data_IF_240092697601
#
_entry.id   IF_240092697601
#
_cell.length_a   1.000
_cell.length_b   1.000
_cell.length_c   1.000
_cell.angle_alpha   90.00
_cell.angle_beta   90.00
_cell.angle_gamma   90.00
#
_symmetry.space_group_name_H-M   'P 1'
#
loop_
_entity.id
_entity.type
_entity.pdbx_description
1 polymer ?
#
# COMPACT_ATOMS: atom_id res chain seq x y z
N UNK A 1 -14.40 11.79 13.22
CA UNK A 1 -13.65 11.05 12.59
C UNK A 1 -12.67 11.02 12.85
N UNK A 2 -11.80 9.66 13.66
CA UNK A 2 -10.44 9.98 13.88
C UNK A 2 -9.43 9.84 12.57
N UNK A 3 -9.50 9.02 11.32
CA UNK A 3 -9.10 9.11 10.45
C UNK A 3 -9.01 10.16 9.10
N UNK A 4 -8.09 10.15 8.18
CA UNK A 4 -7.68 11.27 7.27
C UNK A 4 -7.60 10.00 6.59
N UNK A 5 -8.79 10.32 5.23
CA UNK A 5 -8.69 8.86 4.01
C UNK A 5 -8.23 10.33 2.39
N UNK A 6 -6.97 9.70 2.03
CA UNK A 6 -6.27 10.47 0.94
C UNK A 6 -7.38 10.84 -0.30
N UNK A 7 -8.31 9.80 -0.74
CA UNK A 7 -8.98 10.01 -2.27
C UNK A 7 -10.00 10.91 -1.45
N UNK A 8 -10.26 11.33 -0.27
CA UNK A 8 -11.66 12.25 0.01
C UNK A 8 -10.83 13.58 0.22
N UNK A 9 -9.68 13.23 0.87
CA UNK A 9 -9.15 14.40 1.02
C UNK A 9 -8.77 15.38 -0.60
N UNK A 10 -8.68 14.49 -1.22
CA UNK A 10 -8.25 14.99 -2.58
C UNK A 10 -9.11 15.74 -3.51
N UNK A 11 -10.22 15.04 -3.08
CA UNK A 11 -11.59 15.51 -3.32
C UNK A 11 -12.32 16.47 -2.86
N UNK A 12 -11.54 16.92 -1.94
CA UNK A 12 -12.49 17.57 -1.10
C UNK A 12 -11.27 18.64 -1.32
N UNK A 13 -9.72 18.97 -1.25
CA UNK A 13 -9.04 20.00 -2.09
C UNK A 13 -9.45 20.51 -3.49
N UNK A 14 -9.95 19.62 -4.43
CA UNK A 14 -10.77 19.37 -5.81
C UNK A 14 -11.81 20.59 -5.86
N UNK A 15 -12.41 20.43 -4.91
CA UNK A 15 -14.12 20.98 -5.02
C UNK A 15 -14.06 22.33 -3.93
N UNK A 16 -12.29 22.72 -3.57
CA UNK A 16 -12.43 23.68 -2.65
C UNK A 16 -11.24 24.87 -3.75
N UNK A 17 -10.59 24.41 -4.32
CA UNK A 17 -9.76 25.02 -5.15
C UNK A 17 -11.07 25.81 -6.71
N UNK A 18 -11.76 24.27 -6.82
CA UNK A 18 -12.81 25.48 -7.84
C UNK A 18 -13.48 26.25 -7.49
N UNK A 19 -14.15 26.77 -6.26
CA UNK A 19 -14.41 27.75 -5.07
C UNK A 19 -13.60 28.65 -4.88
N UNK A 20 -12.33 28.50 -4.95
CA UNK A 20 -11.16 29.61 -4.48
C UNK A 20 -11.18 30.12 -5.91
N UNK A 21 -11.43 29.53 -7.28
CA UNK A 21 -11.25 30.18 -8.86
C UNK A 21 -12.02 31.35 -8.72
N UNK A 22 -13.80 30.51 -8.38
CA UNK A 22 -14.68 31.58 -8.64
C UNK A 22 -15.10 32.71 -8.10
N UNK A 23 -14.23 32.73 -6.79
CA UNK A 23 -13.70 33.80 -5.88
C UNK A 23 -13.00 34.17 -6.43
N UNK A 24 -11.96 34.21 -6.70
CA UNK A 24 -10.63 34.79 -7.40
C UNK A 24 -11.07 35.69 -8.25
N UNK A 25 -12.05 34.92 -8.99
CA UNK A 25 -13.04 35.83 -10.38
C UNK A 25 -13.65 36.85 -9.70
N UNK A 26 -14.53 36.86 -9.19
CA UNK A 26 -15.34 37.63 -8.30
C UNK A 26 -14.73 38.71 -7.51
N UNK A 27 -13.53 38.49 -6.59
CA UNK A 27 -12.95 39.53 -6.44
C UNK A 27 -11.72 40.70 -7.57
N UNK A 28 -11.83 39.92 -8.70
CA UNK A 28 -11.21 40.96 -9.58
C UNK A 28 -11.99 41.65 -10.08
N UNK A 29 -13.08 41.37 -10.08
CA UNK A 29 -14.94 41.84 -10.76
C UNK A 29 -14.75 43.40 -9.72
N UNK A 30 -14.68 43.05 -8.64
CA UNK A 30 -14.72 43.83 -7.48
C UNK A 30 -13.72 44.75 -7.51
N UNK A 31 -12.54 44.27 -7.86
CA UNK A 31 -10.86 45.23 -7.92
C UNK A 31 -11.99 46.65 -8.78
N UNK A 32 -11.66 45.56 -10.00
CA UNK A 32 -12.36 46.46 -11.28
C UNK A 32 -13.45 47.27 -11.26
N UNK A 33 -14.33 46.88 -10.13
CA UNK A 33 -15.70 47.99 -9.97
C UNK A 33 -15.36 49.41 -9.42
N UNK A 34 -14.40 49.09 -8.63
CA UNK A 34 -13.69 50.18 -7.49
C UNK A 34 -12.16 50.79 -7.72
N UNK A 35 -12.39 50.35 -8.91
CA UNK A 35 -10.73 51.65 -9.35
C UNK A 35 -9.76 50.70 -8.50
N UNK A 36 -9.37 49.69 -7.93
CA UNK A 36 -8.52 49.26 -7.49
C UNK A 36 -7.37 48.44 -8.47
N UNK A 37 -6.06 49.29 -8.83
CA UNK A 37 -5.28 48.37 -9.60
C UNK A 37 -4.87 47.74 -8.99
N UNK A 38 -5.62 46.40 -9.02
CA UNK A 38 -5.00 44.95 -8.42
C UNK A 38 -5.69 43.25 -9.51
N UNK A 39 -5.40 42.85 -10.08
CA UNK A 39 -5.84 41.80 -10.67
C UNK A 39 -4.94 40.42 -9.93
N UNK A 40 -5.79 39.58 -9.94
CA UNK A 40 -5.08 38.06 -9.51
C UNK A 40 -4.75 37.45 -10.52
N UNK A 41 -4.29 36.35 -10.78
CA UNK A 41 -4.17 35.30 -11.91
C UNK A 41 -5.01 34.07 -11.49
N UNK A 42 -5.62 33.70 -12.38
CA UNK A 42 -6.48 32.41 -12.10
C UNK A 42 -5.51 31.20 -12.70
N UNK A 43 -4.74 30.77 -11.11
CA UNK A 43 -3.91 29.91 -11.69
C UNK A 43 -4.31 28.50 -11.46
N UNK A 44 -3.96 26.75 -12.56
CA UNK A 44 -4.43 25.49 -12.65
C UNK A 44 -3.80 25.34 -11.63
N UNK A 45 -2.81 25.25 -11.32
CA UNK A 45 -2.45 24.37 -9.43
C UNK A 45 -2.64 25.10 -8.51
N UNK A 46 -2.93 24.09 -7.57
CA UNK A 46 -3.41 24.45 -6.10
C UNK A 46 -2.38 24.18 -5.42
N UNK A 47 -2.69 26.14 -4.73
CA UNK A 47 -1.11 26.45 -4.39
C UNK A 47 -1.81 27.09 -3.01
N UNK A 48 -1.05 27.18 -2.04
CA UNK A 48 -1.74 27.54 -0.57
C UNK A 48 -1.16 28.91 -0.45
N UNK A 49 0.18 28.82 -0.76
CA UNK A 49 1.28 30.06 -0.63
C UNK A 49 0.59 31.25 -1.53
N UNK A 50 0.16 31.12 -2.75
CA UNK A 50 -0.43 32.05 -3.33
C UNK A 50 -1.48 32.72 -2.46
N UNK A 51 -2.50 31.64 -1.69
CA UNK A 51 -3.81 32.43 -1.40
C UNK A 51 -3.24 33.09 0.23
N UNK A 52 -2.25 33.12 0.91
CA UNK A 52 -1.45 33.38 1.63
C UNK A 52 -1.25 34.86 1.50
N UNK A 53 -0.69 35.43 0.06
CA UNK A 53 -0.08 36.64 -0.57
C UNK A 53 -1.61 37.10 -1.16
N UNK A 54 -2.78 36.58 -1.14
CA UNK A 54 -3.98 37.11 -1.91
C UNK A 54 -4.44 38.09 -0.48
N UNK A 55 -4.61 37.27 0.29
CA UNK A 55 -4.98 37.35 1.80
C UNK A 55 -4.09 38.86 2.27
N UNK A 56 -2.77 38.86 1.90
CA UNK A 56 -1.67 39.91 2.43
C UNK A 56 -2.19 40.88 1.91
N UNK A 57 -2.44 41.24 0.42
CA UNK A 57 -2.83 42.10 -0.64
C UNK A 57 -3.96 42.65 0.25
N UNK A 58 -4.69 42.00 0.53
CA UNK A 58 -6.14 42.68 0.72
C UNK A 58 -5.88 43.12 1.96
N UNK A 59 -5.20 42.42 3.23
CA UNK A 59 -4.86 43.65 4.36
C UNK A 59 -4.48 44.42 4.08
N UNK A 60 -3.35 44.98 3.24
CA UNK A 60 -2.69 45.99 2.94
C UNK A 60 -4.05 47.27 2.22
N UNK A 61 -4.48 46.57 1.52
CA UNK A 61 -5.60 47.49 0.97
C UNK A 61 -6.59 48.13 1.96
N UNK A 62 -7.20 46.93 2.86
CA UNK A 62 -7.81 47.33 3.77
C UNK A 62 -7.13 48.60 5.32
N UNK A 63 -5.82 48.31 5.18
CA UNK A 63 -5.53 49.22 5.68
C UNK A 63 -5.06 50.82 5.48
N UNK A 64 -4.77 50.63 4.10
CA UNK A 64 -4.76 52.04 3.14
C UNK A 64 -6.12 53.14 3.29
N UNK A 65 -7.28 52.13 2.91
CA UNK A 65 -8.53 52.67 3.04
C UNK A 65 -9.52 52.85 4.42
N UNK A 66 -7.97 52.58 5.66
CA UNK A 66 -8.51 52.84 7.18
C UNK A 66 -10.10 51.70 7.09
N UNK A 67 -10.08 50.81 6.83
CA UNK A 67 -11.00 49.88 7.07
C UNK A 67 -11.36 49.10 8.67
N UNK A 68 -11.75 48.75 9.32
CA UNK A 68 -11.71 48.69 10.54
C UNK A 68 -12.66 47.00 10.66
N UNK A 69 -11.95 46.53 11.09
CA UNK A 69 -12.21 44.68 11.24
C UNK A 69 -13.28 44.84 12.14
N UNK A 70 -14.56 44.60 11.61
CA UNK A 70 -15.47 44.07 12.65
C UNK A 70 -15.95 42.60 13.11
N UNK A 71 -16.18 42.32 14.24
CA UNK A 71 -16.11 41.09 14.73
C UNK A 71 -17.51 40.91 15.47
N UNK A 72 -18.20 39.43 15.45
CA UNK A 72 -19.42 39.53 16.16
C UNK A 72 -20.45 39.32 15.43
N UNK A 73 -21.70 38.82 15.75
CA UNK A 73 -23.04 38.77 14.79
C UNK A 73 -24.01 39.93 14.69
N UNK A 74 -24.32 40.02 13.93
CA UNK A 74 -25.48 41.57 13.34
C UNK A 74 -24.61 42.66 12.80
N UNK A 75 -23.60 42.68 13.21
CA UNK A 75 -22.50 43.49 12.43
C UNK A 75 -21.97 43.76 10.99
N UNK A 76 -22.43 44.59 10.24
CA UNK A 76 -22.34 44.65 9.00
C UNK A 76 -20.93 44.83 8.19
N UNK A 77 -20.09 43.68 8.41
CA UNK A 77 -18.59 43.59 7.17
C UNK A 77 -18.96 44.83 6.26
N UNK A 78 -17.32 45.17 6.19
CA UNK A 78 -17.24 45.55 4.86
C UNK A 78 -16.65 44.61 3.85
N UNK A 79 -16.86 44.90 2.49
CA UNK A 79 -16.77 43.98 1.41
C UNK A 79 -15.34 43.06 1.61
N UNK A 80 -14.45 43.83 1.36
CA UNK A 80 -12.91 43.59 1.22
C UNK A 80 -13.00 42.69 3.05
N UNK A 81 -12.92 42.80 4.17
CA UNK A 81 -12.99 41.83 5.17
C UNK A 81 -13.76 40.44 4.98
N UNK A 82 -14.71 40.34 4.01
CA UNK A 82 -15.50 39.42 3.82
C UNK A 82 -14.74 38.28 2.84
N UNK A 83 -13.97 39.03 1.82
CA UNK A 83 -13.02 38.35 0.84
C UNK A 83 -11.84 37.83 1.54
N UNK A 84 -11.15 39.04 2.34
CA UNK A 84 -10.07 38.61 3.78
C UNK A 84 -10.33 37.46 4.49
N UNK A 85 -11.29 37.31 5.02
CA UNK A 85 -12.30 36.14 5.83
C UNK A 85 -12.23 35.09 5.12
N UNK A 86 -12.77 35.20 3.94
CA UNK A 86 -13.09 33.47 2.74
C UNK A 86 -11.89 33.06 2.42
N UNK A 87 -10.78 34.10 1.69
CA UNK A 87 -9.49 33.88 1.25
C UNK A 87 -8.68 32.76 2.75
N UNK A 88 -8.45 33.97 3.21
CA UNK A 88 -7.84 33.04 4.69
C UNK A 88 -8.32 31.89 5.28
N UNK A 89 -9.60 31.51 5.21
CA UNK A 89 -10.26 30.58 5.59
C UNK A 89 -10.16 29.30 4.69
N UNK A 90 -9.80 29.65 3.06
CA UNK A 90 -9.36 28.67 2.10
C UNK A 90 -7.74 28.49 2.01
N UNK A 91 -6.85 29.41 2.10
CA UNK A 91 -5.78 29.17 2.68
C UNK A 91 -5.54 28.07 3.67
N UNK A 92 -6.06 28.47 4.92
CA UNK A 92 -5.63 27.62 6.24
C UNK A 92 -6.06 25.78 5.79
N UNK A 93 -7.23 26.02 4.74
CA UNK A 93 -7.66 24.68 4.49
C UNK A 93 -7.17 23.67 3.77
N UNK A 94 -6.41 24.66 2.63
CA UNK A 94 -5.62 24.17 1.80
C UNK A 94 -4.29 23.81 2.26
N UNK A 95 -3.56 24.66 2.72
CA UNK A 95 -2.58 24.04 3.79
C UNK A 95 -2.83 22.88 4.64
N UNK A 96 -3.76 23.01 5.30
CA UNK A 96 -4.27 21.56 6.39
C UNK A 96 -4.55 20.31 5.31
N UNK A 97 -4.78 20.85 4.31
CA UNK A 97 -4.64 19.37 3.11
C UNK A 97 -3.49 18.95 2.38
N UNK A 98 -2.44 19.78 2.36
CA UNK A 98 -0.99 19.41 2.05
C UNK A 98 0.14 19.11 3.05
N UNK A 99 -0.38 19.57 4.37
CA UNK A 99 0.15 18.52 5.62
C UNK A 99 -0.55 17.38 5.43
N UNK A 100 -1.64 16.91 5.49
CA UNK A 100 -2.45 15.19 5.58
C UNK A 100 -1.88 14.82 4.19
N UNK A 101 -1.22 15.30 3.13
CA UNK A 101 -0.85 14.44 2.33
C UNK A 101 0.87 14.37 2.57
N UNK A 102 1.62 15.10 2.75
CA UNK A 102 3.03 14.87 3.46
C UNK A 102 3.24 14.40 4.25
N UNK A 103 2.06 13.77 5.72
CA UNK A 103 1.86 12.61 6.37
C UNK A 103 1.63 11.39 5.68
N UNK A 104 0.79 11.26 5.31
CA UNK A 104 0.17 9.90 4.71
C UNK A 104 1.63 9.47 3.43
N UNK A 105 2.10 9.95 2.64
CA UNK A 105 3.09 9.79 1.60
C UNK A 105 1.98 8.92 0.67
N UNK A 106 2.27 7.84 -0.04
CA UNK A 106 2.09 6.97 -0.40
C UNK A 106 0.88 5.69 0.09
N UNK A 107 0.30 6.49 1.62
CA UNK A 107 -0.77 5.61 2.17
C UNK A 107 -1.83 6.17 1.85
N UNK A 108 -2.60 5.42 2.15
CA UNK A 108 -4.20 5.35 1.48
C UNK A 108 -4.61 6.59 2.56
N UNK A 109 -4.37 6.41 3.99
CA UNK A 109 -5.18 6.97 4.82
C UNK A 109 -4.09 7.13 6.47
N UNK A 110 -4.21 7.87 7.38
CA UNK A 110 -3.43 7.89 8.33
C UNK A 110 -4.65 8.03 9.48
N UNK A 111 -4.10 7.64 10.99
CA UNK A 111 -4.78 8.00 11.92
C UNK A 111 -4.89 9.56 12.99
N UNK A 112 -5.38 10.46 12.91
CA UNK A 112 -5.38 11.76 13.64
C UNK A 112 -4.63 11.83 15.17
N UNK A 113 -4.59 10.76 15.75
CA UNK A 113 -4.42 10.43 17.21
C UNK A 113 -2.97 9.78 16.70
N UNK A 114 -2.39 9.05 15.56
CA UNK A 114 -1.29 8.70 15.74
C UNK A 114 -0.94 8.53 14.08
N UNK A 115 -0.18 9.60 13.60
CA UNK A 115 0.47 9.96 12.03
C UNK A 115 0.85 8.73 11.49
N UNK A 116 1.71 7.71 11.84
CA UNK A 116 2.18 6.63 11.41
C UNK A 116 1.29 5.61 11.10
N UNK A 117 -0.01 5.58 12.25
CA UNK A 117 -0.61 4.07 12.04
C UNK A 117 -1.50 4.40 10.64
N UNK A 118 -1.50 3.47 9.54
CA UNK A 118 -2.49 3.32 8.90
C UNK A 118 -3.59 2.66 8.79
N UNK A 119 -4.45 2.74 8.54
CA UNK A 119 -6.37 2.25 8.65
C UNK A 119 -6.00 1.19 8.05
N UNK A 120 -6.26 0.34 8.31
CA UNK A 120 -6.08 -1.37 7.54
C UNK A 120 -7.02 -2.36 8.34
N UNK A 121 -7.98 -2.99 7.83
CA UNK A 121 -8.14 -4.38 8.09
C UNK A 121 -7.91 -5.05 8.67
N UNK A 122 -8.79 -5.36 9.78
CA UNK A 122 -7.89 -6.41 10.47
C UNK A 122 -8.40 -7.78 10.47
N UNK A 123 -8.04 -8.98 11.09
CA UNK A 123 -8.11 -10.27 10.73
C UNK A 123 -9.48 -10.44 11.13
N UNK A 124 -10.71 -11.08 10.68
CA UNK A 124 -11.81 -11.09 11.06
C UNK A 124 -12.33 -12.05 12.59
N UNK A 125 -12.66 -11.03 13.38
CA UNK A 125 -12.63 -12.07 14.73
C UNK A 125 -14.17 -12.48 14.52
N UNK A 126 -13.83 -13.83 14.39
CA UNK A 126 -14.68 -14.99 14.37
C UNK A 126 -15.83 -15.16 15.66
N UNK A 127 -15.32 -14.54 16.93
CA UNK A 127 -16.13 -15.14 17.74
C UNK A 127 -17.40 -13.66 18.24
N UNK A 128 -16.78 -12.08 17.16
CA UNK A 128 -17.60 -11.04 17.10
C UNK A 128 -18.10 -10.96 16.01
N UNK A 129 -17.97 -11.87 14.88
CA UNK A 129 -18.18 -11.81 13.71
C UNK A 129 -18.21 -10.21 12.55
N UNK A 130 -16.91 -9.34 13.26
CA UNK A 130 -16.77 -7.87 13.15
C UNK A 130 -15.77 -8.29 11.99
N UNK A 131 -16.26 -7.27 11.26
CA UNK A 131 -15.02 -7.03 10.03
C UNK A 131 -14.74 -5.18 10.44
N UNK A 132 -13.57 -5.39 10.85
CA UNK A 132 -13.28 -4.32 12.41
C UNK A 132 -12.15 -3.52 11.64
N UNK A 133 -12.18 -2.28 10.90
CA UNK A 133 -10.85 -1.25 10.35
C UNK A 133 -10.38 -0.82 11.73
N UNK A 134 -9.17 -1.10 11.70
CA UNK A 134 -8.51 0.17 13.34
C UNK A 134 -7.32 0.55 12.36
N UNK A 135 -6.99 1.69 13.23
CA UNK A 135 -5.12 2.59 13.07
C UNK A 135 -4.36 0.72 13.33
N UNK A 136 -3.44 0.89 12.59
CA UNK A 136 -2.35 -0.38 12.83
C UNK A 136 -0.86 -0.68 12.43
N UNK A 137 -0.46 -1.44 12.79
CA UNK A 137 0.86 -0.79 11.95
C UNK A 137 1.09 -2.65 11.01
N UNK A 138 1.82 -2.77 10.65
CA UNK A 138 2.06 -4.16 9.75
C UNK A 138 3.56 -4.58 9.99
N UNK A 139 3.32 -5.78 11.25
CA UNK A 139 4.71 -6.41 12.22
C UNK A 139 4.63 -7.58 11.67
N UNK A 140 6.22 -7.36 10.28
CA UNK A 140 7.18 -8.68 9.73
C UNK A 140 7.65 -9.10 10.81
N UNK A 141 7.80 -10.73 10.67
CA UNK A 141 8.39 -11.66 12.09
C UNK A 141 9.18 -12.45 11.43
N UNK A 142 10.67 -12.44 11.44
CA UNK A 142 11.42 -13.72 10.55
C UNK A 142 12.18 -14.30 11.65
N UNK A 143 11.70 -15.78 11.57
CA UNK A 143 11.56 -16.67 12.58
C UNK A 143 12.77 -17.90 12.20
N UNK A 144 13.35 -18.50 13.17
CA UNK A 144 14.12 -19.60 13.15
C UNK A 144 14.53 -20.53 14.11
N UNK A 145 14.10 -22.10 14.20
CA UNK A 145 13.92 -22.88 15.34
C UNK A 145 13.39 -22.20 16.08
N UNK A 146 12.13 -21.47 16.31
CA UNK A 146 10.81 -21.13 17.20
C UNK A 146 11.95 -19.64 17.55
N UNK A 147 12.70 -19.41 17.33
CA UNK A 147 12.71 -18.07 17.80
C UNK A 147 12.97 -16.85 16.66
N UNK A 148 12.51 -15.90 17.19
CA UNK A 148 12.64 -14.52 16.65
C UNK A 148 13.96 -14.00 16.42
N UNK A 149 14.10 -14.15 15.15
CA UNK A 149 15.57 -13.49 14.64
C UNK A 149 15.69 -11.86 13.78
N UNK A 150 14.81 -11.57 12.82
CA UNK A 150 14.48 -9.87 13.08
C UNK A 150 12.85 -9.57 12.77
N UNK A 151 12.99 -8.29 12.92
CA UNK A 151 11.55 -7.97 13.36
C UNK A 151 11.82 -6.30 12.16
N UNK A 152 9.87 -6.18 11.08
CA UNK A 152 10.58 -4.92 10.85
C UNK A 152 9.01 -4.34 11.16
N UNK A 153 8.79 -3.12 11.52
CA UNK A 153 7.47 -2.88 12.06
C UNK A 153 7.38 -1.52 10.72
N UNK A 154 6.25 -1.51 9.61
CA UNK A 154 6.06 -0.91 8.59
C UNK A 154 4.42 0.36 8.95
N UNK A 155 4.37 0.93 8.54
CA UNK A 155 3.15 1.76 8.15
C UNK A 155 2.21 1.34 7.18
N UNK A 156 2.84 0.63 5.65
CA UNK A 156 2.13 -0.42 4.80
C UNK A 156 1.35 -1.13 5.12
N UNK A 157 0.51 -1.24 4.75
CA UNK A 157 -0.87 -2.09 4.77
C UNK A 157 -0.69 -3.23 3.66
N UNK A 158 0.28 -3.30 2.84
CA UNK A 158 0.71 -4.18 2.06
C UNK A 158 1.98 -5.05 2.20
N UNK A 159 1.57 -6.34 2.60
CA UNK A 159 2.81 -6.90 2.78
C UNK A 159 4.28 -7.59 1.90
N UNK A 160 3.30 -7.13 0.18
CA UNK A 160 4.01 -6.87 -0.82
C UNK A 160 5.42 -6.07 -0.72
N UNK A 161 5.35 -4.91 -0.40
CA UNK A 161 6.27 -4.14 -0.02
C UNK A 161 6.85 -3.75 1.52
N UNK A 162 7.21 -4.80 2.10
CA UNK A 162 7.80 -4.83 3.42
C UNK A 162 8.58 -5.75 3.79
N UNK A 163 8.76 -6.43 2.33
CA UNK A 163 9.67 -7.75 2.49
C UNK A 163 11.18 -7.22 2.07
N UNK A 164 11.28 -6.35 1.44
CA UNK A 164 12.50 -5.94 0.63
C UNK A 164 13.15 -5.32 2.13
N UNK A 165 12.50 -4.27 2.78
CA UNK A 165 13.14 -3.26 3.93
C UNK A 165 13.28 -4.64 4.95
N UNK A 166 12.40 -5.20 5.01
CA UNK A 166 12.80 -6.56 6.02
C UNK A 166 14.37 -7.13 6.12
N UNK A 167 14.38 -7.95 4.47
CA UNK A 167 15.76 -8.50 4.15
C UNK A 167 16.26 -7.57 4.00
N UNK A 168 16.47 -6.43 3.53
CA UNK A 168 17.67 -4.99 4.53
C UNK A 168 18.14 -5.13 5.50
N UNK A 169 16.84 -5.05 6.35
CA UNK A 169 16.86 -5.23 8.07
C UNK A 169 17.53 -6.09 8.91
N UNK A 170 17.72 -6.97 7.88
CA UNK A 170 18.14 -8.82 8.56
C UNK A 170 19.26 -8.78 8.07
N UNK A 171 20.20 -8.12 6.64
CA UNK A 171 21.29 -7.61 5.91
C UNK A 171 22.24 -6.99 7.22
N UNK A 172 21.40 -6.29 7.50
CA UNK A 172 22.23 -4.79 8.26
C UNK A 172 22.94 -5.56 9.72
N UNK A 173 21.70 -6.40 10.50
CA UNK A 173 21.99 -6.82 11.59
C UNK A 173 22.81 -8.20 11.56
N UNK A 174 22.89 -9.25 10.42
CA UNK A 174 23.47 -9.93 10.14
C UNK A 174 24.98 -10.49 9.56
N UNK A 175 24.55 -9.46 8.99
CA UNK A 175 25.95 -9.40 7.52
C UNK A 175 25.79 -10.13 6.22
N UNK A 176 24.62 -10.91 6.16
CA UNK A 176 24.52 -11.96 4.80
C UNK A 176 22.92 -11.99 5.44
N UNK A 177 22.84 -12.32 4.10
CA UNK A 177 21.08 -12.90 3.60
C UNK A 177 20.93 -14.19 3.95
N UNK A 178 19.55 -14.50 4.43
CA UNK A 178 19.30 -15.81 4.97
C UNK A 178 19.47 -16.82 3.57
N UNK A 179 19.79 -18.39 3.70
CA UNK A 179 19.62 -18.80 2.49
C UNK A 179 18.01 -19.29 1.72
N UNK A 180 17.00 -19.28 2.57
CA UNK A 180 15.90 -19.08 1.78
C UNK A 180 14.85 -18.79 2.71
N UNK A 181 13.82 -17.85 2.26
CA UNK A 181 12.63 -17.43 3.00
C UNK A 181 11.54 -18.02 2.93
N UNK A 182 11.00 -19.00 3.16
CA UNK A 182 9.67 -19.53 3.43
C UNK A 182 8.63 -18.29 3.30
N UNK A 183 7.71 -17.84 2.85
CA UNK A 183 6.79 -17.04 3.08
C UNK A 183 5.91 -17.16 2.86
N UNK A 184 4.55 -16.23 3.15
CA UNK A 184 3.21 -16.53 2.33
C UNK A 184 3.12 -15.85 1.15
N UNK A 185 1.65 -16.31 0.23
CA UNK A 185 1.43 -15.95 -0.89
C UNK A 185 1.06 -14.35 -1.12
N UNK A 186 0.66 -13.27 0.40
CA UNK A 186 0.76 -12.39 0.48
C UNK A 186 2.09 -11.23 0.05
N UNK A 187 3.50 -12.27 -0.20
CA UNK A 187 5.15 -11.89 -0.27
C UNK A 187 4.95 -11.80 -1.80
N UNK A 188 4.57 -12.64 -2.49
CA UNK A 188 4.99 -13.27 -3.73
C UNK A 188 4.96 -12.56 -4.81
N UNK A 189 5.57 -11.51 -5.21
CA UNK A 189 5.75 -10.59 -6.21
C UNK A 189 7.02 -10.42 -7.47
N UNK A 190 6.63 -9.93 -8.43
CA UNK A 190 8.14 -9.74 -9.42
C UNK A 190 9.48 -8.89 -8.65
N UNK A 191 9.22 -7.92 -8.13
CA UNK A 191 10.32 -7.37 -7.49
C UNK A 191 10.65 -8.17 -6.13
N UNK A 192 9.98 -8.74 -4.92
CA UNK A 192 10.45 -9.95 -4.00
C UNK A 192 11.52 -10.95 -4.59
N UNK A 193 10.72 -11.51 -5.88
CA UNK A 193 11.84 -12.76 -6.78
C UNK A 193 12.57 -11.79 -7.14
N UNK A 194 13.38 -11.33 -7.75
CA UNK A 194 14.11 -10.42 -8.40
C UNK A 194 15.48 -10.40 -7.45
N UNK A 195 14.45 -9.50 -6.47
CA UNK A 195 15.59 -9.18 -5.06
C UNK A 195 16.48 -10.19 -4.50
N UNK A 196 15.41 -11.78 -4.25
CA UNK A 196 15.51 -12.85 -3.87
C UNK A 196 16.87 -13.65 -4.96
N UNK A 197 16.81 -13.25 -6.12
CA UNK A 197 17.54 -14.14 -7.03
C UNK A 197 18.96 -12.59 -7.09
N UNK A 198 18.76 -11.66 -6.75
CA UNK A 198 20.12 -10.52 -6.95
C UNK A 198 21.17 -11.31 -5.97
N UNK A 199 20.28 -11.42 -4.93
CA UNK A 199 20.77 -11.87 -3.62
C UNK A 199 21.05 -13.12 -3.04
N UNK A 200 21.23 -14.13 -3.95
CA UNK A 200 21.36 -15.41 -3.86
C UNK A 200 20.42 -16.49 -2.65
N UNK A 201 18.91 -15.69 -2.73
CA UNK A 201 18.26 -16.26 -1.90
C UNK A 201 17.12 -17.05 -2.41
N UNK A 202 16.88 -18.55 -2.01
CA UNK A 202 16.40 -19.44 -2.99
C UNK A 202 14.50 -19.19 -3.25
N UNK A 203 13.89 -19.29 -4.09
CA UNK A 203 12.55 -18.91 -3.99
C UNK A 203 11.92 -20.29 -3.99
N UNK A 204 11.31 -19.66 -1.95
CA UNK A 204 10.34 -20.66 -1.38
C UNK A 204 9.34 -19.82 -1.42
N UNK A 205 9.01 -18.28 -1.55
CA UNK A 205 8.03 -17.34 -1.54
C UNK A 205 6.63 -17.93 -2.11
N UNK A 206 5.38 -18.07 -2.14
CA UNK A 206 4.26 -18.63 -2.68
C UNK A 206 3.91 -17.24 -3.20
N UNK A 207 3.36 -17.41 -4.36
CA UNK A 207 2.31 -16.13 -5.00
C UNK A 207 1.02 -16.49 -4.90
N UNK A 208 0.42 -15.52 -4.64
CA UNK A 208 -1.34 -15.17 -4.85
C UNK A 208 -1.47 -16.17 -6.42
N UNK A 209 -2.95 -17.20 -5.82
CA UNK A 209 -3.53 -17.65 -7.21
C UNK A 209 -2.69 -18.79 -7.21
N UNK A 210 -1.49 -19.31 -6.52
CA UNK A 210 -1.40 -20.40 -6.86
C UNK A 210 -2.03 -21.65 -6.56
N UNK A 211 -2.37 -21.51 -4.94
CA UNK A 211 -3.66 -22.66 -4.53
C UNK A 211 -4.50 -22.90 -5.46
N UNK A 212 -5.25 -21.89 -6.31
CA UNK A 212 -6.19 -22.10 -7.04
C UNK A 212 -5.61 -22.86 -8.42
N UNK A 213 -4.53 -22.22 -8.89
CA UNK A 213 -3.74 -23.39 -10.05
C UNK A 213 -3.77 -24.77 -9.62
N UNK A 214 -3.00 -24.86 -8.55
CA UNK A 214 -3.11 -26.69 -7.99
C UNK A 214 -4.62 -27.30 -7.64
N UNK A 215 -5.31 -26.56 -7.61
CA UNK A 215 -6.74 -27.20 -7.13
C UNK A 215 -7.57 -27.72 -8.45
N UNK A 216 -6.51 -26.94 -9.81
CA UNK A 216 -7.63 -27.14 -10.90
C UNK A 216 -9.19 -26.33 -10.76
N UNK A 217 -9.08 -25.80 -10.39
CA UNK A 217 -10.36 -24.95 -10.03
C UNK A 217 -10.41 -23.91 -11.09
N UNK A 218 -11.20 -24.79 -12.36
CA UNK A 218 -11.64 -24.10 -12.98
C UNK A 218 -12.64 -22.88 -13.02
N UNK A 219 -12.22 -21.57 -12.81
CA UNK A 219 -13.17 -21.18 -12.98
C UNK A 219 -14.45 -21.08 -14.25
N UNK A 220 -15.72 -21.10 -13.82
CA UNK A 220 -16.86 -21.85 -14.92
C UNK A 220 -16.37 -21.14 -16.09
N UNK A 221 -15.54 -19.60 -15.81
CA UNK A 221 -15.96 -18.86 -17.01
C UNK A 221 -14.10 -19.05 -17.66
N UNK A 222 -14.38 -19.95 -18.57
CA UNK A 222 -13.31 -20.56 -19.20
C UNK A 222 -12.54 -19.17 -20.18
N UNK A 223 -13.22 -18.25 -20.56
CA UNK A 223 -12.81 -16.67 -20.83
C UNK A 223 -12.15 -16.00 -20.15
N UNK A 224 -11.67 -15.98 -19.04
CA UNK A 224 -10.70 -15.14 -18.18
C UNK A 224 -9.26 -15.59 -18.51
N UNK A 225 -8.63 -14.48 -18.68
CA UNK A 225 -7.34 -14.34 -18.91
C UNK A 225 -6.33 -15.20 -17.64
N UNK A 226 -6.48 -15.81 -17.09
CA UNK A 226 -6.38 -16.65 -15.67
C UNK A 226 -6.57 -18.60 -16.34
N UNK A 227 -7.05 -18.48 -17.77
CA UNK A 227 -7.51 -19.32 -18.32
C UNK A 227 -6.68 -19.94 -20.10
N UNK A 228 -6.28 -18.30 -19.95
CA UNK A 228 -5.29 -17.80 -21.71
C UNK A 228 -3.77 -18.05 -21.27
N UNK A 229 -2.85 -19.74 -20.42
CA UNK A 229 -2.35 -19.84 -20.50
C UNK A 229 -1.40 -20.37 -21.82
N UNK A 230 -0.11 -19.64 -22.25
CA UNK A 230 0.78 -20.44 -23.17
C UNK A 230 0.75 -22.03 -23.09
N UNK A 231 0.32 -22.38 -24.46
CA UNK A 231 0.65 -24.04 -24.10
C UNK A 231 2.06 -24.88 -24.60
N UNK A 232 2.53 -25.58 -24.80
CA UNK A 232 3.81 -26.41 -24.97
C UNK A 232 4.76 -25.35 -25.86
N UNK A 233 4.01 -25.32 -27.05
CA UNK A 233 4.67 -23.89 -28.10
C UNK A 233 4.96 -22.72 -27.69
N UNK A 234 4.53 -22.49 -26.42
CA UNK A 234 4.29 -21.12 -26.03
C UNK A 234 3.53 -19.78 -26.60
N UNK A 235 2.61 -20.95 -27.59
CA UNK A 235 1.54 -20.22 -27.98
C UNK A 235 0.22 -19.91 -27.11
N UNK A 236 -0.23 -18.40 -27.26
CA UNK A 236 -1.87 -18.43 -26.13
C UNK A 236 -2.43 -18.29 -27.28
N UNK A 237 -3.64 -19.50 -26.79
CA UNK A 237 -4.33 -19.85 -27.84
C UNK A 237 -6.03 -19.17 -26.64
N UNK A 238 -6.81 -18.24 -27.39
CA UNK A 238 -8.36 -18.47 -27.08
C UNK A 238 -9.32 -19.50 -26.84
N UNK A 239 -10.51 -19.72 -26.63
CA UNK A 239 -11.54 -20.45 -26.74
C UNK A 239 -12.05 -20.86 -27.58
N UNK A 240 -11.84 -19.81 -28.50
CA UNK A 240 -12.34 -19.80 -30.19
C UNK A 240 -11.38 -20.44 -30.99
N UNK A 241 -10.13 -21.10 -30.46
CA UNK A 241 -9.03 -21.51 -31.34
C UNK A 241 -8.36 -20.26 -31.82
N UNK A 242 -8.09 -19.46 -31.55
CA UNK A 242 -7.26 -18.05 -32.42
C UNK A 242 -6.18 -18.11 -31.64
N UNK A 243 -5.06 -17.86 -32.44
CA UNK A 243 -3.51 -17.65 -31.38
C UNK A 243 -4.03 -15.87 -30.84
N UNK A 244 -3.00 -15.78 -30.15
CA UNK A 244 -2.76 -14.47 -29.92
C UNK A 244 -1.18 -13.90 -30.41
N UNK A 245 -1.13 -12.38 -31.04
CA UNK A 245 0.06 -12.15 -31.51
C UNK A 245 0.78 -10.97 -30.56
N UNK A 246 1.97 -10.97 -30.27
CA UNK A 246 2.76 -9.85 -30.52
C UNK A 246 2.43 -8.60 -30.57
N UNK A 247 1.81 -7.56 -30.26
CA UNK A 247 1.75 -6.79 -30.32
C UNK A 247 2.26 -5.47 -30.18
N UNK A 248 3.51 -5.47 -28.79
CA UNK A 248 4.18 -4.44 -28.16
C UNK A 248 4.72 -5.33 -26.75
N UNK A 249 6.15 -4.70 -26.85
CA UNK A 249 6.74 -5.00 -25.74
C UNK A 249 7.26 -3.61 -25.01
N UNK A 250 7.20 -3.75 -23.51
CA UNK A 250 7.42 -2.41 -23.15
C UNK A 250 8.04 -3.02 -21.96
N UNK A 251 8.90 -1.65 -21.50
CA UNK A 251 9.24 -1.59 -19.82
C UNK A 251 8.56 -0.87 -19.05
N UNK A 252 8.19 -1.62 -17.87
CA UNK A 252 7.28 -1.02 -16.97
C UNK A 252 8.32 -0.66 -15.84
N UNK A 253 8.22 0.40 -15.55
CA UNK A 253 9.00 0.74 -14.03
C UNK A 253 8.11 1.22 -12.49
N UNK A 254 7.05 0.47 -12.43
CA UNK A 254 5.99 0.73 -11.18
C UNK A 254 6.48 0.35 -10.46
N UNK A 255 7.35 -0.67 -10.14
CA UNK A 255 7.95 -1.33 -8.56
C UNK A 255 9.21 -0.76 -8.35
N UNK A 256 10.20 -1.73 -7.42
CA UNK A 256 11.34 -1.29 -7.50
C UNK A 256 12.57 -2.01 -8.17
N UNK A 257 12.06 -2.78 -9.51
CA UNK A 257 12.62 -3.30 -10.34
C UNK A 257 11.98 -2.97 -11.69
N UNK A 258 12.45 -2.41 -12.95
CA UNK A 258 11.66 -2.56 -13.77
C UNK A 258 11.39 -3.83 -14.71
N UNK A 259 10.76 -4.05 -14.84
CA UNK A 259 10.30 -5.45 -16.12
C UNK A 259 9.75 -5.53 -17.20
N UNK A 260 10.00 -6.26 -18.22
CA UNK A 260 9.61 -6.24 -19.40
C UNK A 260 8.24 -6.88 -19.02
N UNK A 261 7.60 -6.18 -20.20
CA UNK A 261 5.73 -6.73 -20.47
C UNK A 261 5.95 -6.99 -21.97
N UNK A 262 5.32 -7.67 -22.47
CA UNK A 262 4.67 -8.30 -23.62
C UNK A 262 3.21 -8.10 -23.92
N UNK A 263 2.75 -7.56 -24.53
CA UNK A 263 1.17 -7.07 -24.76
C UNK A 263 1.03 -8.11 -25.97
N UNK A 264 0.51 -9.16 -25.94
CA UNK A 264 -0.39 -10.25 -26.64
C UNK A 264 -1.74 -9.45 -27.03
N UNK A 265 -2.04 -9.70 -28.20
CA UNK A 265 -3.45 -9.00 -28.62
C UNK A 265 -4.35 -10.05 -30.20
N UNK A 266 -5.61 -10.64 -29.67
CA UNK A 266 -6.35 -10.99 -30.53
C UNK A 266 -7.05 -10.35 -31.18
N UNK A 267 -6.67 -10.52 -32.93
CA UNK A 267 -6.93 -9.93 -33.95
C UNK A 267 -8.57 -10.44 -34.37
N UNK A 268 -8.59 -11.24 -34.19
CA UNK A 268 -9.85 -12.39 -34.49
C UNK A 268 -11.31 -12.60 -33.63
N UNK A 269 -11.36 -11.18 -32.86
CA UNK A 269 -11.98 -10.67 -31.78
C UNK A 269 -13.89 -10.30 -32.67
N UNK A 270 -13.21 -9.58 -33.96
CA UNK A 270 -14.39 -9.21 -34.51
C UNK A 270 -15.48 -10.20 -35.13
N UNK A 271 -16.87 -10.41 -34.79
CA UNK A 271 -17.67 -11.66 -35.37
C UNK A 271 -17.63 -12.66 -34.18
N UNK A 272 -16.43 -12.70 -33.56
CA UNK A 272 -16.63 -13.99 -32.64
C UNK A 272 -17.71 -14.36 -31.86
N UNK A 273 -18.45 -15.55 -32.36
CA UNK A 273 -19.55 -15.63 -31.48
C UNK A 273 -19.47 -15.38 -29.52
N UNK A 274 -18.19 -15.65 -29.29
CA UNK A 274 -17.75 -15.34 -27.70
C UNK A 274 -17.53 -14.08 -27.00
N UNK A 275 -17.63 -13.03 -28.32
CA UNK A 275 -16.78 -11.79 -27.79
C UNK A 275 -17.71 -11.21 -26.91
N UNK A 276 -18.82 -10.97 -26.68
CA UNK A 276 -19.53 -10.42 -25.21
C UNK A 276 -19.28 -11.41 -24.15
N UNK A 277 -18.97 -12.57 -23.97
CA UNK A 277 -18.50 -13.11 -22.85
C UNK A 277 -17.59 -13.14 -22.75
N UNK A 278 -16.25 -12.59 -23.87
CA UNK A 278 -14.85 -12.63 -23.41
C UNK A 278 -14.44 -11.58 -23.06
N UNK A 279 -14.48 -10.19 -23.86
CA UNK A 279 -14.24 -8.88 -23.76
C UNK A 279 -15.03 -8.07 -24.07
N UNK A 280 -14.97 -7.00 -23.77
CA UNK A 280 -16.00 -5.31 -23.99
C UNK A 280 -15.09 -4.47 -24.56
N UNK A 281 -14.02 -5.23 -24.89
CA UNK A 281 -12.81 -4.28 -25.94
C UNK A 281 -13.01 -4.37 -27.13
N UNK A 282 -13.54 -3.09 -27.88
CA UNK A 282 -13.94 -2.38 -29.07
C UNK A 282 -12.40 -3.49 -30.49
N UNK A 283 -10.78 -3.63 -29.65
CA UNK A 283 -9.98 -4.00 -30.50
C UNK A 283 -9.42 -5.27 -30.44
N UNK A 284 -10.67 -6.38 -29.37
CA UNK A 284 -10.36 -7.55 -28.88
C UNK A 284 -9.77 -7.90 -27.65
N UNK A 285 -9.50 -8.66 -27.23
CA UNK A 285 -8.71 -9.55 -26.00
C UNK A 285 -6.94 -8.88 -26.26
N UNK A 286 -6.85 -8.62 -24.83
CA UNK A 286 -4.97 -8.27 -24.67
C UNK A 286 -4.86 -9.47 -23.66
N UNK A 287 -3.84 -9.82 -23.68
CA UNK A 287 -2.87 -10.53 -22.56
C UNK A 287 -1.69 -9.69 -22.11
N UNK A 288 -1.16 -9.05 -20.55
CA UNK A 288 0.20 -8.95 -20.56
C UNK A 288 0.80 -10.58 -20.18
N UNK A 289 2.17 -10.61 -20.58
CA UNK A 289 3.02 -11.38 -19.70
C UNK A 289 4.02 -10.83 -19.51
N UNK A 290 4.84 -11.51 -18.45
CA UNK A 290 6.28 -11.23 -18.34
C UNK A 290 6.31 -12.39 -17.97
N UNK A 291 8.02 -12.96 -18.78
CA UNK A 291 8.21 -13.94 -19.29
C UNK A 291 9.19 -14.30 -18.05
N UNK A 292 9.81 -13.42 -17.51
CA UNK A 292 10.97 -13.14 -16.11
C UNK A 292 10.07 -13.68 -14.98
N UNK A 293 8.86 -12.99 -14.52
CA UNK A 293 8.23 -13.53 -14.03
C UNK A 293 7.75 -14.89 -13.67
N UNK A 294 7.31 -15.34 -14.81
CA UNK A 294 6.69 -16.73 -15.15
C UNK A 294 8.04 -17.87 -14.98
N UNK A 295 9.36 -17.30 -15.43
CA UNK A 295 10.37 -18.17 -15.14
C UNK A 295 10.36 -17.97 -13.35
N UNK A 296 10.53 -17.38 -12.10
CA UNK A 296 10.19 -17.51 -10.96
C UNK A 296 9.60 -18.18 -10.47
N UNK A 297 7.61 -17.91 -11.23
CA UNK A 297 7.26 -19.24 -10.41
C UNK A 297 6.93 -20.28 -10.55
N UNK A 298 7.79 -20.73 -11.71
CA UNK A 298 7.93 -22.33 -12.37
C UNK A 298 8.83 -22.77 -10.97
N UNK A 299 10.22 -21.87 -10.95
CA UNK A 299 10.99 -22.15 -9.74
C UNK A 299 10.29 -22.79 -8.91
N UNK A 300 9.59 -21.39 -8.03
CA UNK A 300 8.84 -21.67 -6.44
C UNK A 300 8.13 -23.18 -6.49
N UNK A 301 7.35 -23.14 -8.18
CA UNK A 301 6.66 -24.80 -8.39
C UNK A 301 7.26 -25.61 -7.86
N UNK A 302 8.79 -25.53 -8.67
CA UNK A 302 9.65 -26.80 -8.64
C UNK A 302 10.07 -26.93 -6.91
N UNK A 303 10.72 -25.79 -6.37
CA UNK A 303 11.16 -25.54 -5.14
C UNK A 303 10.43 -26.07 -4.12
N UNK A 304 9.24 -26.29 -4.19
CA UNK A 304 8.35 -26.44 -3.56
C UNK A 304 7.50 -27.52 -3.47
N UNK A 305 8.00 -28.07 -5.02
CA UNK A 305 7.26 -29.68 -4.96
C UNK A 305 8.79 -30.88 -4.31
N UNK A 306 9.64 -30.33 -3.87
CA UNK A 306 11.03 -30.82 -3.50
C UNK A 306 10.23 -31.34 -1.84
N UNK A 307 11.04 -32.06 -1.33
CA UNK A 307 11.26 -32.36 0.17
C UNK A 307 11.19 -31.50 1.05
N UNK A 308 12.46 -30.73 0.26
CA UNK A 308 13.28 -29.77 1.29
C UNK A 308 11.85 -28.74 1.24
N UNK A 309 11.29 -28.25 0.14
CA UNK A 309 10.69 -27.43 0.12
C UNK A 309 9.06 -27.23 1.13
N UNK A 310 9.16 -28.89 0.74
CA UNK A 310 7.48 -29.40 1.88
C UNK A 310 7.90 -28.71 3.28
N UNK A 311 9.30 -29.71 3.55
CA UNK A 311 9.90 -29.20 5.12
C UNK A 311 9.81 -27.63 5.34
N UNK A 312 10.26 -26.95 4.64
CA UNK A 312 9.97 -25.58 4.70
C UNK A 312 8.94 -24.68 4.94
N UNK A 313 7.83 -25.37 4.29
CA UNK A 313 6.29 -24.82 4.63
C UNK A 313 5.58 -25.39 5.57
N UNK A 314 5.86 -26.56 6.20
CA UNK A 314 5.50 -27.00 7.17
C UNK A 314 6.15 -26.17 8.51
N UNK A 315 7.76 -26.16 8.37
CA UNK A 315 8.08 -25.06 9.67
C UNK A 315 7.52 -23.94 9.63
N UNK A 316 7.69 -22.89 8.52
CA UNK A 316 7.12 -22.23 8.41
C UNK A 316 5.53 -21.94 9.50
N UNK A 317 4.66 -22.99 8.83
CA UNK A 317 3.53 -22.87 9.89
C UNK A 317 3.65 -22.56 10.93
N UNK A 318 4.41 -24.06 11.26
CA UNK A 318 4.28 -24.20 12.86
C UNK A 318 5.21 -22.69 13.62
N UNK A 319 6.26 -22.31 12.86
CA UNK A 319 7.28 -21.19 13.49
C UNK A 319 6.52 -20.08 13.37
N UNK A 320 5.85 -19.87 12.22
CA UNK A 320 5.20 -17.82 11.69
C UNK A 320 3.61 -17.65 13.04
N UNK A 321 3.02 -18.80 12.66
CA UNK A 321 1.60 -18.97 12.98
C UNK A 321 1.77 -19.61 14.33
N UNK A 322 2.56 -20.05 14.75
CA UNK A 322 2.67 -20.58 16.28
C UNK A 322 3.42 -19.31 17.51
N UNK A 323 4.19 -18.40 16.45
CA UNK A 323 4.72 -17.45 17.14
C UNK A 323 3.77 -16.57 17.67
N UNK A 324 3.39 -16.01 16.16
CA UNK A 324 1.86 -15.07 16.53
C UNK A 324 0.79 -15.50 17.72
N UNK A 325 0.82 -16.82 17.57
CA UNK A 325 -0.92 -17.32 18.82
C UNK A 325 -0.16 -17.35 19.98
N UNK A 326 0.93 -17.78 20.13
CA UNK A 326 1.60 -17.53 21.35
C UNK A 326 1.75 -16.03 21.98
N UNK A 327 2.01 -15.22 21.32
CA UNK A 327 2.38 -13.58 21.73
C UNK A 327 0.68 -13.37 21.87
N UNK A 328 0.25 -13.70 20.80
CA UNK A 328 -1.52 -12.77 20.94
C UNK A 328 -2.87 -13.48 22.09
N UNK A 329 -2.47 -14.75 21.68
CA UNK A 329 -3.32 -15.65 22.53
C UNK A 329 -2.89 -16.09 23.88
N UNK A 330 -1.97 -16.97 24.02
CA UNK A 330 -1.44 -17.01 25.02
C UNK A 330 -0.79 -16.38 26.21
N UNK A 331 -0.30 -14.85 25.33
CA UNK A 331 0.40 -13.85 26.55
C UNK A 331 -0.66 -12.70 26.24
N UNK A 332 -1.64 -12.93 25.92
CA UNK A 332 -2.76 -11.78 25.27
C UNK A 332 -2.62 -10.34 25.41
N UNK A 333 -1.39 -10.39 24.15
CA UNK A 333 -0.89 -9.61 23.59
C UNK A 333 -1.40 -8.78 22.42
N UNK A 334 -2.60 -8.34 22.75
CA UNK A 334 -3.89 -8.54 21.24
C UNK A 334 -3.28 -6.99 20.88
N UNK A 335 -3.04 -5.97 21.20
CA UNK A 335 -2.80 -4.80 20.68
C UNK A 335 -1.87 -4.01 21.56
N UNK A 336 -1.04 -3.30 20.55
CA UNK A 336 -0.19 -1.87 20.51
C UNK A 336 -0.82 -0.57 21.86
N UNK A 337 0.68 -0.95 22.78
CA UNK A 337 0.04 0.33 23.85
C UNK A 337 0.61 1.88 23.43
N UNK A 338 2.01 1.48 22.58
CA UNK A 338 3.00 2.98 22.34
C UNK A 338 2.24 3.13 20.57
N UNK A 339 2.99 4.58 20.56
CA UNK A 339 2.18 4.93 19.26
C UNK A 339 3.68 5.67 18.80
N UNK A 340 3.12 6.06 17.28
CA UNK A 340 4.57 6.07 16.49
C UNK A 340 5.72 5.16 16.00
N UNK A 341 5.92 5.39 14.81
CA UNK A 341 6.65 3.80 14.28
C UNK A 341 7.74 3.22 15.30
N UNK A 342 8.79 4.41 15.81
CA UNK A 342 9.81 4.20 17.16
C UNK A 342 9.17 3.53 18.14
N UNK A 343 8.24 4.00 18.61
CA UNK A 343 7.84 3.35 19.79
C UNK A 343 7.05 2.07 19.97
N UNK A 344 6.54 1.65 19.09
CA UNK A 344 5.91 0.23 18.17
C UNK A 344 6.81 -0.53 17.97
N UNK A 345 8.19 0.11 17.03
CA UNK A 345 9.31 -0.40 17.16
C UNK A 345 9.94 -1.15 18.43
N UNK A 346 10.30 -0.23 19.51
CA UNK A 346 10.51 -0.80 20.50
C UNK A 346 10.08 -1.68 21.49
N UNK A 347 8.51 -1.41 21.23
CA UNK A 347 7.54 -2.64 22.09
C UNK A 347 7.68 -3.85 21.55
N UNK A 348 7.72 -3.61 20.37
CA UNK A 348 7.58 -5.23 19.75
C UNK A 348 8.85 -5.61 19.66
N UNK A 349 9.93 -5.26 19.85
CA UNK A 349 11.27 -5.88 20.25
C UNK A 349 11.62 -6.17 21.48
N UNK A 350 10.81 -5.76 22.61
CA UNK A 350 11.20 -5.58 24.12
C UNK A 350 9.96 -7.64 23.96
N UNK A 351 8.99 -7.06 23.41
CA UNK A 351 8.12 -8.68 23.09
C UNK A 351 9.00 -9.84 22.65
N UNK A 352 9.53 -9.75 21.50
CA UNK A 352 10.60 -10.38 21.18
C UNK A 352 11.39 -10.87 21.92
N UNK A 353 12.29 -9.97 22.56
CA UNK A 353 13.32 -10.56 23.84
C UNK A 353 12.54 -11.51 24.68
N UNK A 354 10.86 -10.91 25.32
CA UNK A 354 10.48 -11.83 25.95
C UNK A 354 10.32 -13.30 25.37
N UNK A 355 9.99 -13.43 24.20
CA UNK A 355 9.27 -14.86 23.51
C UNK A 355 10.52 -15.53 23.19
N UNK A 356 11.67 -15.16 22.96
CA UNK A 356 13.41 -16.40 22.80
C UNK A 356 14.05 -16.42 24.30
N UNK A 357 13.22 -14.82 25.69
CA UNK A 357 13.61 -15.67 26.47
C UNK A 357 13.33 -17.28 27.51
N UNK A 358 11.89 -16.83 26.76
CA UNK A 358 11.02 -17.93 26.96
C UNK A 358 11.45 -19.18 26.52
N UNK A 359 11.47 -19.05 25.59
CA UNK A 359 11.97 -20.47 23.96
C UNK A 359 13.29 -20.91 24.94
N UNK A 360 14.11 -20.00 25.17
CA UNK A 360 15.49 -20.72 26.08
C UNK A 360 15.26 -21.66 26.64
N UNK A 361 14.85 -20.81 27.77
CA UNK A 361 14.28 -21.44 28.70
C UNK A 361 13.66 -23.22 29.18
N UNK A 362 12.48 -22.74 27.98
CA UNK A 362 11.88 -24.35 27.58
C UNK A 362 12.97 -25.19 27.20
N UNK A 363 13.76 -24.71 26.12
CA UNK A 363 15.03 -25.44 25.50
C UNK A 363 15.47 -26.26 26.92
N UNK A 364 16.15 -25.32 27.44
CA UNK A 364 16.83 -26.03 28.54
C UNK A 364 16.32 -26.69 29.89
N UNK A 365 15.16 -26.47 29.71
CA UNK A 365 14.54 -27.75 30.94
C UNK A 365 14.81 -29.19 30.00
N UNK A 366 14.09 -29.00 28.54
CA UNK A 366 13.69 -29.87 28.00
C UNK A 366 15.14 -30.84 27.64
N UNK A 367 16.06 -30.03 27.58
CA UNK A 367 17.75 -30.96 27.25
C UNK A 367 18.37 -31.06 29.01
N UNK A 368 18.37 -30.63 29.94
CA UNK A 368 17.90 -31.60 31.25
C UNK A 368 17.55 -32.39 31.81
N UNK A 369 16.57 -32.73 31.08
CA UNK A 369 15.33 -33.82 31.31
C UNK A 369 15.62 -34.94 30.71
N UNK A 370 16.27 -34.55 29.28
CA UNK A 370 16.72 -35.66 28.47
C UNK A 370 17.95 -36.34 29.04
N UNK A 371 18.87 -35.45 29.74
CA UNK A 371 20.20 -35.75 30.26
C UNK A 371 20.59 -36.87 31.61
N UNK A 372 18.75 -36.23 31.95
CA UNK A 372 18.78 -37.21 33.38
C UNK A 372 18.15 -38.49 33.06
N UNK A 373 17.61 -38.88 32.52
CA UNK A 373 17.22 -40.05 32.04
C UNK A 373 18.16 -41.04 31.01
N UNK A 374 19.78 -40.49 30.77
CA UNK A 374 20.48 -41.49 29.90
C UNK A 374 21.59 -41.78 31.15
#
# INVERSE_FOLDING_TARGET
MTFVWMKATKKFREKRWIKVMDRLSAFNKYCSKNNLNIRFSIVREINFDYLFEVVSVIEQLMAKNSIQVVHGKGKKKHELQRYQEAFKEDALKMFKYTIYSDIAGDRNSFSKTDPDATFMHMKYDYYNHTNVFKPGYNVQVGSSDGYIRHVYVSSDANDLRTYIPFMEGYHMAYGSYPYATPADAGYGSFDNYKYDKEHGIQLYMKYSGMRKEAEKKTTKNQFTRAQMNPNEEDKIICPANHEFTLVDTRIERRGVYPREIEMYQNEHCEGCPFKSKCTKSKKGQTIQRCRELESYKKEVKENLSTEQGKKYMIQRSIWSEGIFGQIKEDNHYDKLRRRGISGVKLEILLVCIGHNLRRYHTRKLEFQKNNKIN
#
